data_IF_461105375143
#
_entry.id   IF_461105375143
#
_cell.length_a   1.000
_cell.length_b   1.000
_cell.length_c   1.000
_cell.angle_alpha   90.00
_cell.angle_beta   90.00
_cell.angle_gamma   90.00
#
_symmetry.space_group_name_H-M   'P 1'
#
loop_
_entity.id
_entity.type
_entity.pdbx_description
1 polymer ?
#
# COMPACT_ATOMS: atom_id res chain seq x y z
N UNK A 1 8.58 13.64 -29.14
CA UNK A 1 7.83 13.03 -27.80
C UNK A 1 7.28 12.16 -28.41
N UNK A 2 5.87 12.62 -28.58
CA UNK A 2 4.49 11.49 -29.17
C UNK A 2 4.73 10.52 -30.33
N UNK A 3 5.78 10.98 -31.24
CA UNK A 3 5.64 10.12 -32.17
C UNK A 3 6.74 9.03 -31.83
N UNK A 4 7.97 9.65 -30.39
CA UNK A 4 8.57 8.51 -30.11
C UNK A 4 8.76 7.84 -29.45
N UNK A 5 6.98 8.28 -28.65
CA UNK A 5 6.43 7.16 -27.67
C UNK A 5 5.47 6.37 -28.11
N UNK A 6 4.98 6.73 -29.26
CA UNK A 6 3.35 6.35 -29.88
C UNK A 6 2.80 6.55 -29.33
N UNK A 7 2.34 7.40 -28.86
CA UNK A 7 1.23 7.90 -27.61
C UNK A 7 0.46 8.95 -29.03
N UNK A 8 -0.70 8.89 -28.31
CA UNK A 8 -1.48 10.09 -29.41
C UNK A 8 -2.21 10.83 -28.32
N UNK A 9 -2.65 11.98 -28.85
CA UNK A 9 -2.10 13.74 -28.03
C UNK A 9 -3.69 13.30 -26.97
N UNK A 10 -4.91 12.47 -27.31
CA UNK A 10 -5.78 12.27 -26.35
C UNK A 10 -5.24 11.46 -24.91
N UNK A 11 -4.33 10.98 -25.23
CA UNK A 11 -4.06 9.98 -24.27
C UNK A 11 -3.16 10.98 -22.99
N UNK A 12 -2.42 11.85 -22.94
CA UNK A 12 -2.63 12.95 -22.27
C UNK A 12 -3.31 13.73 -21.49
N UNK A 13 -3.44 13.53 -19.81
CA UNK A 13 -4.26 13.59 -18.93
C UNK A 13 -3.90 15.03 -18.58
N UNK A 14 -2.64 15.53 -18.36
CA UNK A 14 -2.21 16.66 -17.65
C UNK A 14 -1.24 16.83 -18.24
N UNK A 15 -1.04 18.58 -18.46
CA UNK A 15 -0.12 19.25 -19.25
C UNK A 15 0.60 20.50 -18.64
N UNK A 16 1.87 19.68 -17.94
CA UNK A 16 2.24 20.65 -16.46
C UNK A 16 3.08 21.91 -17.66
N UNK A 17 2.48 23.02 -17.50
CA UNK A 17 3.23 24.13 -18.77
C UNK A 17 4.60 24.25 -18.42
N UNK A 18 5.50 24.99 -19.01
CA UNK A 18 6.69 25.84 -19.01
C UNK A 18 6.06 27.13 -18.13
N UNK A 19 4.49 28.11 -18.39
CA UNK A 19 3.81 28.80 -17.87
C UNK A 19 5.07 29.69 -17.17
N UNK A 20 5.64 30.58 -17.83
CA UNK A 20 6.43 31.55 -16.86
C UNK A 20 5.60 32.73 -16.58
N UNK A 21 3.97 33.26 -16.83
CA UNK A 21 3.71 34.22 -16.28
C UNK A 21 3.93 35.29 -17.41
N UNK A 22 4.56 35.00 -18.35
CA UNK A 22 4.82 36.11 -19.70
C UNK A 22 3.92 36.55 -20.31
N UNK A 23 3.56 37.85 -20.58
CA UNK A 23 2.39 38.65 -21.33
C UNK A 23 2.17 37.72 -22.42
N UNK A 24 3.36 37.45 -23.06
CA UNK A 24 3.95 37.23 -24.50
C UNK A 24 4.18 35.20 -24.64
N UNK A 25 4.38 35.05 -23.77
CA UNK A 25 5.34 33.63 -23.78
C UNK A 25 4.40 32.59 -23.49
N UNK A 26 3.05 33.11 -22.34
CA UNK A 26 1.74 31.80 -22.23
C UNK A 26 1.06 31.96 -23.03
N UNK A 27 0.81 32.69 -24.19
CA UNK A 27 0.09 32.78 -25.45
C UNK A 27 0.85 31.91 -26.55
N UNK A 28 2.20 32.09 -26.46
CA UNK A 28 3.06 31.39 -27.61
C UNK A 28 2.97 29.82 -27.06
N UNK A 29 3.01 29.30 -26.06
CA UNK A 29 3.09 28.05 -25.36
C UNK A 29 1.61 27.80 -25.67
N UNK A 30 0.43 28.02 -25.20
CA UNK A 30 -0.91 27.66 -25.60
C UNK A 30 -1.37 27.52 -26.90
N UNK A 31 -0.91 28.38 -27.55
CA UNK A 31 -1.10 28.50 -28.82
C UNK A 31 -0.18 27.05 -29.97
N UNK A 32 1.00 26.93 -29.04
CA UNK A 32 1.43 25.19 -29.80
C UNK A 32 1.19 24.29 -29.11
N UNK A 33 0.51 24.16 -27.81
CA UNK A 33 -0.08 22.64 -27.10
C UNK A 33 -1.18 22.78 -27.96
N UNK A 34 -2.66 23.65 -28.34
CA UNK A 34 -3.32 23.84 -28.78
C UNK A 34 -3.60 22.96 -30.14
N UNK A 35 -2.11 23.47 -30.83
CA UNK A 35 -2.01 22.61 -32.38
C UNK A 35 -2.35 20.91 -32.16
N UNK A 36 -1.83 20.56 -31.16
CA UNK A 36 -1.04 18.94 -30.65
C UNK A 36 -2.15 18.70 -30.40
N UNK A 37 -2.99 19.21 -29.46
CA UNK A 37 -4.02 18.90 -28.36
C UNK A 37 -5.41 19.33 -28.92
N UNK A 38 -6.01 18.98 -30.48
CA UNK A 38 -7.25 19.75 -30.56
C UNK A 38 -8.28 18.73 -30.68
N UNK A 39 -8.41 17.17 -30.14
CA UNK A 39 -9.65 17.08 -30.70
C UNK A 39 -9.52 15.70 -29.18
N UNK A 40 -10.29 15.95 -28.30
CA UNK A 40 -10.57 15.05 -27.07
C UNK A 40 -11.90 15.21 -26.46
N UNK A 41 -12.54 13.99 -25.66
CA UNK A 41 -13.59 14.33 -25.22
C UNK A 41 -13.42 14.86 -23.80
N UNK A 42 -12.69 13.89 -23.17
CA UNK A 42 -12.47 15.01 -21.69
C UNK A 42 -11.39 15.99 -21.66
N UNK A 43 -11.77 17.06 -21.00
CA UNK A 43 -10.67 17.43 -21.31
C UNK A 43 -9.30 17.71 -20.98
N UNK A 44 -8.22 18.31 -21.48
CA UNK A 44 -6.63 18.52 -20.90
C UNK A 44 -6.54 19.18 -19.52
N UNK A 45 -6.07 19.03 -18.94
CA UNK A 45 -6.12 19.44 -17.73
C UNK A 45 -4.50 20.10 -17.44
N UNK A 46 -4.42 21.74 -17.34
CA UNK A 46 -3.28 22.38 -17.66
C UNK A 46 -2.84 23.23 -16.12
N UNK A 47 -1.55 22.57 -15.83
CA UNK A 47 -1.18 23.12 -14.90
C UNK A 47 0.43 23.74 -14.73
N UNK A 48 1.12 24.46 -13.72
CA UNK A 48 1.82 24.90 -13.98
C UNK A 48 3.09 25.30 -12.43
N UNK A 49 4.19 24.31 -11.81
CA UNK A 49 4.86 24.43 -10.69
C UNK A 49 4.93 25.62 -10.53
N UNK A 50 5.42 26.58 -10.97
CA UNK A 50 5.99 27.92 -11.18
C UNK A 50 5.09 28.83 -10.42
N UNK A 51 3.79 28.72 -10.47
CA UNK A 51 2.73 29.14 -9.57
C UNK A 51 2.82 28.94 -8.13
N UNK A 52 3.82 27.92 -8.10
CA UNK A 52 3.61 27.42 -6.64
C UNK A 52 4.64 27.79 -6.13
N UNK A 53 6.39 27.45 -6.58
CA UNK A 53 7.76 27.89 -6.66
C UNK A 53 8.58 28.44 -6.71
N UNK A 54 7.61 29.67 -7.71
CA UNK A 54 8.44 30.29 -8.71
C UNK A 54 9.49 29.87 -9.71
N UNK A 55 10.70 30.16 -10.59
CA UNK A 55 11.18 29.70 -11.22
C UNK A 55 12.44 29.35 -11.12
N UNK A 56 12.49 28.04 -10.90
CA UNK A 56 13.57 27.44 -10.10
C UNK A 56 14.92 27.66 -11.13
N UNK A 57 15.01 28.46 -11.88
CA UNK A 57 16.20 28.11 -12.97
C UNK A 57 16.12 26.67 -13.72
N UNK A 58 17.39 26.13 -13.13
CA UNK A 58 17.90 24.88 -13.60
C UNK A 58 16.91 23.79 -13.13
N UNK A 59 16.76 24.02 -12.07
CA UNK A 59 15.54 22.92 -10.98
C UNK A 59 13.78 23.15 -11.86
N UNK A 60 13.72 24.17 -12.55
CA UNK A 60 12.29 23.91 -12.95
C UNK A 60 11.42 23.07 -13.58
N UNK A 61 12.77 21.98 -14.39
CA UNK A 61 12.08 21.12 -15.29
C UNK A 61 11.90 19.81 -14.16
N UNK A 62 13.03 19.56 -13.06
CA UNK A 62 12.65 18.70 -12.27
C UNK A 62 11.21 18.73 -11.50
N UNK A 63 11.43 19.90 -10.54
CA UNK A 63 10.44 20.05 -9.89
C UNK A 63 9.25 20.13 -10.62
N UNK A 64 8.42 20.50 -12.03
CA UNK A 64 7.71 20.51 -12.69
C UNK A 64 7.62 18.58 -12.95
N UNK A 65 8.41 18.41 -13.21
CA UNK A 65 8.28 16.58 -13.39
C UNK A 65 8.02 16.18 -12.28
N UNK A 66 8.46 16.34 -10.71
CA UNK A 66 8.07 15.65 -9.81
C UNK A 66 6.51 16.43 -9.45
N UNK A 67 5.85 17.16 -9.60
CA UNK A 67 4.53 17.46 -9.50
C UNK A 67 4.17 16.65 -10.55
N UNK A 68 4.43 16.15 -11.48
CA UNK A 68 3.41 15.33 -12.80
C UNK A 68 3.57 13.97 -11.84
N UNK A 69 4.85 13.26 -11.55
CA UNK A 69 4.93 12.00 -10.57
C UNK A 69 3.68 12.11 -8.99
N UNK A 70 3.93 13.50 -8.51
CA UNK A 70 2.95 13.55 -7.30
C UNK A 70 1.21 13.54 -8.11
N UNK A 71 1.14 13.74 -9.15
CA UNK A 71 -0.16 13.83 -9.75
C UNK A 71 -0.79 12.94 -10.03
N UNK A 72 0.24 12.21 -11.03
CA UNK A 72 -0.05 10.29 -11.47
C UNK A 72 -0.09 9.72 -10.04
N UNK A 73 0.77 9.60 -8.98
CA UNK A 73 0.78 9.26 -7.52
C UNK A 73 -1.11 9.61 -6.94
N UNK A 74 -1.00 10.66 -7.41
CA UNK A 74 -2.42 11.16 -5.97
C UNK A 74 -3.78 11.08 -7.23
N UNK A 75 -3.73 10.60 -8.25
CA UNK A 75 -4.79 10.86 -9.02
C UNK A 75 -4.86 12.28 -9.33
N UNK A 76 -4.50 13.26 -8.82
CA UNK A 76 -5.49 14.84 -9.24
C UNK A 76 -4.39 15.48 -9.38
N UNK A 77 -4.80 16.51 -10.40
CA UNK A 77 -4.15 17.64 -10.59
C UNK A 77 -4.02 18.91 -9.91
N UNK A 78 -3.19 19.29 -8.96
CA UNK A 78 -3.31 20.45 -8.39
C UNK A 78 -3.68 21.91 -9.26
N UNK A 79 -3.88 22.74 -8.45
CA UNK A 79 -4.14 24.44 -9.08
C UNK A 79 -3.23 24.97 -9.28
N UNK A 80 -3.54 25.93 -9.97
CA UNK A 80 -2.39 27.21 -10.76
C UNK A 80 -2.95 28.13 -9.57
N UNK A 81 -1.98 28.80 -8.98
CA UNK A 81 -2.05 30.24 -8.11
C UNK A 81 -2.01 30.98 -8.87
N UNK A 82 -2.50 32.09 -8.18
CA UNK A 82 -2.36 33.10 -8.63
C UNK A 82 -3.84 33.21 -10.17
N UNK A 83 -4.36 32.47 -10.82
CA UNK A 83 -5.05 32.25 -11.70
C UNK A 83 -6.60 33.17 -11.39
N UNK A 84 -6.23 34.29 -11.21
CA UNK A 84 -7.73 35.16 -10.77
C UNK A 84 -8.52 35.65 -12.04
N UNK A 85 -7.61 35.61 -13.44
CA UNK A 85 -8.34 36.27 -14.61
C UNK A 85 -7.26 35.84 -15.57
N UNK A 86 -7.69 35.79 -16.44
CA UNK A 86 -6.80 34.85 -17.66
C UNK A 86 -6.27 36.38 -18.40
N UNK A 87 -5.31 35.22 -19.07
CA UNK A 87 -4.67 36.43 -20.37
C UNK A 87 -5.43 36.85 -21.38
N UNK A 88 -6.19 38.09 -21.75
CA UNK A 88 -6.74 37.73 -22.59
C UNK A 88 -6.00 37.46 -24.06
N UNK A 89 -4.81 37.48 -24.55
CA UNK A 89 -4.43 37.14 -25.19
C UNK A 89 -4.19 35.37 -25.24
N UNK A 90 -4.65 34.52 -24.46
CA UNK A 90 -4.83 33.40 -24.66
C UNK A 90 -5.83 32.62 -25.46
N UNK A 91 -5.49 32.23 -26.32
CA UNK A 91 -6.33 31.32 -27.55
C UNK A 91 -6.83 30.41 -27.09
N UNK A 92 -7.65 29.87 -26.20
CA UNK A 92 -8.60 29.16 -25.18
C UNK A 92 -9.83 28.58 -25.99
N UNK A 93 -10.36 29.80 -26.38
CA UNK A 93 -11.86 29.00 -26.83
C UNK A 93 -12.46 28.00 -27.59
N UNK A 94 -13.47 27.47 -27.28
CA UNK A 94 -13.41 26.18 -27.76
C UNK A 94 -12.60 25.00 -28.08
N UNK A 95 -11.03 25.27 -27.46
CA UNK A 95 -10.20 24.71 -26.53
C UNK A 95 -10.45 23.57 -25.55
N UNK A 96 -10.79 22.23 -25.62
CA UNK A 96 -10.72 20.80 -24.45
C UNK A 96 -9.61 21.12 -23.68
N UNK A 97 -9.38 22.17 -23.12
CA UNK A 97 -8.14 22.19 -21.80
C UNK A 97 -8.88 23.43 -20.70
N UNK A 98 -8.54 22.74 -19.97
CA UNK A 98 -8.82 23.43 -18.83
C UNK A 98 -7.23 24.20 -17.88
N UNK A 99 -7.37 25.36 -17.81
CA UNK A 99 -6.78 25.82 -16.81
C UNK A 99 -7.29 25.89 -15.34
N UNK A 100 -6.02 25.08 -14.01
CA UNK A 100 -6.85 24.64 -13.32
C UNK A 100 -6.95 26.23 -12.30
N UNK A 101 -8.14 26.26 -11.83
CA UNK A 101 -8.61 26.97 -10.45
C UNK A 101 -8.25 26.22 -9.60
N UNK A 102 -8.80 24.92 -9.31
CA UNK A 102 -9.27 24.49 -7.91
C UNK A 102 -8.32 23.11 -8.74
N UNK A 103 -8.04 22.23 -7.51
CA UNK A 103 -7.71 20.68 -7.65
C UNK A 103 -8.57 19.48 -8.24
N UNK A 104 -8.18 19.22 -9.62
CA UNK A 104 -9.50 18.30 -10.40
C UNK A 104 -8.97 16.92 -10.33
N UNK A 105 -9.59 16.00 -10.16
CA UNK A 105 -9.49 14.66 -10.13
C UNK A 105 -9.15 14.34 -11.91
N UNK A 106 -7.88 13.35 -12.17
CA UNK A 106 -7.97 12.73 -13.00
C UNK A 106 -8.83 11.83 -13.24
N UNK A 107 -8.86 11.94 -15.31
CA UNK A 107 -9.88 11.05 -15.53
C UNK A 107 -10.01 9.33 -15.68
N UNK A 108 -8.85 9.22 -15.18
CA UNK A 108 -8.76 7.83 -14.56
C UNK A 108 -7.84 7.48 -13.60
N UNK A 109 -7.88 6.20 -12.90
CA UNK A 109 -6.28 5.89 -11.82
C UNK A 109 -5.37 5.69 -12.55
N UNK A 110 -5.01 5.74 -13.53
CA UNK A 110 -3.91 5.64 -14.36
C UNK A 110 -4.05 6.29 -15.71
N UNK A 111 -2.81 7.65 -15.62
CA UNK A 111 -3.14 8.26 -17.16
C UNK A 111 -1.66 8.91 -17.09
N UNK A 112 -1.47 9.03 -18.17
CA UNK A 112 -0.35 9.91 -18.71
C UNK A 112 -0.12 11.34 -18.26
N UNK A 113 1.03 11.66 -18.33
CA UNK A 113 1.41 13.43 -18.11
C UNK A 113 2.37 14.06 -18.47
N UNK A 114 2.10 15.39 -19.48
CA UNK A 114 3.87 15.73 -20.18
C UNK A 114 3.62 17.02 -19.33
N UNK A 115 4.92 17.29 -19.09
CA UNK A 115 6.06 18.63 -18.75
C UNK A 115 6.72 18.96 -19.87
N UNK A 116 6.45 20.67 -19.90
CA UNK A 116 7.46 20.95 -20.59
C UNK A 116 8.23 22.17 -19.93
N UNK A 117 9.68 22.45 -21.18
CA UNK A 117 10.54 23.59 -20.44
C UNK A 117 11.12 24.23 -21.45
N UNK A 118 11.17 25.34 -22.04
CA UNK A 118 11.65 25.87 -22.83
C UNK A 118 12.55 27.17 -22.46
N UNK A 119 14.30 26.50 -22.64
CA UNK A 119 15.31 27.58 -22.24
C UNK A 119 15.15 29.03 -22.68
N UNK A 120 15.50 30.07 -22.06
CA UNK A 120 15.54 31.28 -22.67
C UNK A 120 16.97 31.07 -24.07
N UNK A 121 17.62 30.10 -23.95
CA UNK A 121 18.73 30.18 -25.23
C UNK A 121 17.63 29.25 -26.11
N UNK A 122 16.53 29.10 -26.42
CA UNK A 122 15.97 28.24 -27.45
C UNK A 122 15.62 26.69 -27.57
N UNK A 123 16.65 26.08 -26.31
CA UNK A 123 16.60 24.93 -26.37
C UNK A 123 14.96 24.45 -25.17
N UNK A 124 14.28 23.51 -26.38
CA UNK A 124 13.32 23.02 -25.91
C UNK A 124 13.28 21.67 -25.46
N UNK A 125 12.82 21.57 -24.12
CA UNK A 125 12.48 20.01 -23.85
C UNK A 125 11.10 19.90 -23.16
N UNK A 126 10.80 18.07 -23.75
CA UNK A 126 9.11 17.89 -23.21
C UNK A 126 9.84 16.64 -22.73
N UNK A 127 8.73 15.94 -21.83
CA UNK A 127 8.49 14.35 -21.39
C UNK A 127 7.58 13.97 -21.15
N UNK A 128 7.21 13.07 -20.72
CA UNK A 128 6.13 12.11 -20.51
C UNK A 128 6.24 11.38 -19.32
N UNK A 129 5.67 11.01 -18.56
CA UNK A 129 5.34 10.11 -17.61
C UNK A 129 3.69 9.12 -17.23
N UNK A 130 4.32 7.88 -16.95
CA UNK A 130 2.87 7.62 -16.81
C UNK A 130 2.77 6.72 -15.52
N UNK A 131 1.60 6.86 -14.51
CA UNK A 131 1.67 5.64 -13.59
C UNK A 131 0.23 5.75 -13.01
N UNK A 132 0.06 4.86 -11.75
CA UNK A 132 -1.01 4.70 -11.68
C UNK A 132 -1.16 5.25 -10.04
N UNK A 133 -2.64 5.68 -9.15
CA UNK A 133 -2.97 6.23 -8.05
C UNK A 133 -2.57 5.00 -7.47
N UNK A 134 -1.31 5.79 -6.02
CA UNK A 134 -0.63 4.88 -4.90
C UNK A 134 -1.21 5.76 -3.94
N UNK A 135 -1.15 6.50 -3.75
CA UNK A 135 -1.37 7.56 -2.39
C UNK A 135 -3.09 7.83 -2.24
N UNK A 136 -3.92 8.10 -3.06
CA UNK A 136 -5.52 8.32 -2.80
C UNK A 136 -6.45 7.40 -2.40
N UNK A 137 -7.33 7.32 -2.11
CA UNK A 137 -8.12 6.17 -1.79
C UNK A 137 -9.48 6.15 -3.28
N UNK A 138 -9.09 7.58 -4.37
CA UNK A 138 -9.60 7.74 -5.20
C UNK A 138 -9.52 6.16 -6.30
N UNK A 139 -8.34 5.62 -5.98
CA UNK A 139 -7.72 4.64 -7.04
C UNK A 139 -7.96 2.96 -6.28
N UNK A 140 -8.27 3.26 -4.96
CA UNK A 140 -8.77 1.93 -4.15
C UNK A 140 -9.94 1.91 -4.29
N UNK A 141 -10.45 0.64 -5.49
CA UNK A 141 -12.00 0.22 -5.63
C UNK A 141 -12.24 0.16 -3.68
N UNK A 142 -13.33 0.04 -3.67
CA UNK A 142 -13.44 0.20 -1.80
C UNK A 142 -12.92 -0.81 -0.81
N UNK A 143 -12.62 -2.10 -1.55
CA UNK A 143 -11.44 -3.13 -1.26
C UNK A 143 -10.35 -2.79 -0.29
N UNK A 144 -9.86 -1.21 -0.65
CA UNK A 144 -8.27 -0.95 -0.17
C UNK A 144 -8.42 0.34 0.36
N UNK A 145 -9.82 0.95 1.15
CA UNK A 145 -9.54 2.11 1.44
C UNK A 145 -8.26 2.26 2.86
N UNK A 146 -8.84 1.28 3.76
CA UNK A 146 -7.95 0.85 5.00
C UNK A 146 -6.75 1.02 4.75
N UNK A 147 -6.17 -0.11 3.33
CA UNK A 147 -4.64 -0.45 3.21
C UNK A 147 -4.10 0.92 2.57
N UNK A 148 -4.68 2.00 2.17
CA UNK A 148 -4.18 3.27 1.65
C UNK A 148 -4.05 4.32 2.78
N UNK A 149 -4.89 4.03 3.68
CA UNK A 149 -5.06 5.01 5.04
C UNK A 149 -3.37 4.19 5.84
N UNK A 150 -3.76 3.09 5.79
CA UNK A 150 -2.02 2.35 6.52
C UNK A 150 -1.33 2.35 6.03
N UNK A 151 -1.15 2.60 4.50
CA UNK A 151 0.38 3.05 4.10
C UNK A 151 0.73 4.67 4.30
N UNK A 152 -0.23 5.55 4.12
CA UNK A 152 -0.16 7.02 5.06
C UNK A 152 0.43 7.13 6.04
N UNK A 153 -0.35 6.38 6.91
CA UNK A 153 0.30 6.31 8.42
C UNK A 153 1.81 5.80 8.22
N UNK A 154 2.17 4.60 7.50
CA UNK A 154 3.28 4.30 7.83
C UNK A 154 4.34 5.09 7.09
N UNK A 155 4.33 6.02 5.78
CA UNK A 155 5.19 6.72 5.08
C UNK A 155 4.74 8.29 5.75
N UNK A 156 4.05 8.71 7.09
CA UNK A 156 4.14 9.52 7.55
C UNK A 156 5.96 9.97 8.14
N UNK A 157 6.71 11.17 7.74
CA UNK A 157 7.83 11.66 8.51
C UNK A 157 7.57 11.29 9.72
N UNK A 158 8.95 10.71 10.49
CA UNK A 158 9.04 10.76 11.78
C UNK A 158 8.57 11.88 12.48
N UNK A 159 8.23 12.45 13.11
CA UNK A 159 8.13 13.75 14.15
C UNK A 159 9.21 14.73 14.32
N UNK A 160 9.14 15.49 13.13
CA UNK A 160 10.27 16.83 14.04
C UNK A 160 10.75 17.01 14.78
N UNK A 161 11.94 16.97 15.80
CA UNK A 161 11.96 17.47 17.03
C UNK A 161 12.92 18.56 16.90
N UNK A 162 12.46 19.90 18.01
CA UNK A 162 13.47 21.04 17.82
C UNK A 162 13.97 20.97 19.01
N UNK A 163 15.36 20.57 18.74
CA UNK A 163 16.55 21.09 19.99
C UNK A 163 16.73 22.47 20.65
N UNK A 164 15.28 22.72 21.50
CA UNK A 164 15.15 24.12 21.64
C UNK A 164 15.79 24.43 22.83
N UNK A 165 16.65 23.48 23.21
CA UNK A 165 17.45 23.54 24.89
C UNK A 165 18.78 22.51 25.24
N UNK A 166 19.43 23.13 26.17
CA UNK A 166 20.54 21.93 26.03
C UNK A 166 20.01 20.22 27.01
N UNK A 167 18.71 20.25 27.41
CA UNK A 167 17.94 19.12 28.16
C UNK A 167 16.82 19.12 27.10
N UNK A 168 16.50 17.45 27.26
CA UNK A 168 16.01 16.97 26.11
C UNK A 168 14.60 17.33 26.89
N UNK A 169 14.19 17.58 27.89
CA UNK A 169 12.71 17.90 28.62
C UNK A 169 12.08 19.19 27.53
N UNK A 170 12.90 20.31 26.83
CA UNK A 170 12.79 21.49 26.67
C UNK A 170 12.32 21.36 24.84
N UNK A 171 12.19 19.87 24.44
CA UNK A 171 12.94 19.98 23.21
C UNK A 171 10.70 20.00 22.54
N UNK A 172 10.69 20.72 21.43
CA UNK A 172 9.49 20.64 20.97
C UNK A 172 8.99 19.47 19.64
N UNK A 173 8.30 19.26 19.34
CA UNK A 173 7.84 18.15 18.08
C UNK A 173 6.45 18.64 17.58
N UNK A 174 6.36 18.29 16.27
CA UNK A 174 5.09 18.14 15.81
C UNK A 174 3.99 17.33 16.18
N UNK A 175 4.01 16.58 16.77
CA UNK A 175 2.61 15.79 17.98
C UNK A 175 2.84 14.77 18.30
N UNK A 176 4.10 14.06 18.79
CA UNK A 176 4.34 12.89 19.21
C UNK A 176 4.99 12.99 20.81
N UNK A 177 4.07 12.76 22.21
CA UNK A 177 4.92 12.95 23.30
C UNK A 177 6.27 12.08 23.04
N UNK A 178 7.23 12.58 22.62
CA UNK A 178 8.16 11.41 22.70
C UNK A 178 8.63 11.29 24.26
N UNK A 179 8.10 11.46 25.42
CA UNK A 179 8.82 11.58 26.44
C UNK A 179 8.34 10.08 27.04
N UNK A 180 7.33 9.53 26.81
CA UNK A 180 7.16 7.56 26.97
C UNK A 180 7.13 7.01 25.76
N UNK A 181 7.45 7.20 24.80
CA UNK A 181 7.24 6.43 23.22
C UNK A 181 8.18 5.75 23.25
N UNK A 182 8.71 4.13 24.17
CA UNK A 182 9.22 2.97 23.86
C UNK A 182 9.03 1.74 23.10
N UNK A 183 9.72 1.48 22.50
CA UNK A 183 9.49 0.54 21.27
C UNK A 183 8.43 -0.59 21.86
N UNK A 184 7.46 -0.77 20.45
CA UNK A 184 6.31 -1.60 21.25
C UNK A 184 5.10 -1.07 21.65
N UNK A 185 4.98 -0.05 21.91
CA UNK A 185 4.07 1.08 22.26
C UNK A 185 2.84 1.10 21.44
N UNK A 186 1.50 1.52 21.31
CA UNK A 186 0.65 1.44 20.23
C UNK A 186 -0.52 2.96 20.82
N UNK A 187 -0.52 3.81 19.69
CA UNK A 187 -1.59 4.71 20.17
C UNK A 187 -2.87 4.45 19.28
N UNK A 188 -3.77 5.26 19.82
CA UNK A 188 -4.50 5.53 19.07
C UNK A 188 -4.92 6.74 18.75
N UNK A 189 -5.06 7.19 17.00
CA UNK A 189 -5.21 8.62 16.68
C UNK A 189 -6.07 9.15 16.56
N UNK A 190 -6.74 10.01 16.79
CA UNK A 190 -7.80 10.85 16.60
C UNK A 190 -7.64 11.38 15.21
N UNK A 191 -8.53 12.06 14.04
CA UNK A 191 -7.92 13.16 13.03
C UNK A 191 -9.43 13.84 13.75
N UNK A 192 -9.25 15.01 13.75
CA UNK A 192 -9.90 16.06 14.42
C UNK A 192 -10.86 16.34 12.86
N UNK A 193 -11.47 16.72 12.57
CA UNK A 193 -12.33 18.34 11.50
C UNK A 193 -11.05 19.08 10.67
N UNK A 194 -10.46 19.24 11.48
CA UNK A 194 -9.48 20.59 11.00
C UNK A 194 -8.42 19.92 10.36
N UNK A 195 -8.02 18.70 10.58
CA UNK A 195 -6.51 17.87 10.07
C UNK A 195 -5.85 17.46 11.09
N UNK A 196 -5.90 17.81 12.37
CA UNK A 196 -4.58 17.73 13.40
C UNK A 196 -5.01 16.09 13.74
N UNK A 197 -4.27 15.49 14.25
CA UNK A 197 -3.65 13.99 14.92
C UNK A 197 -3.60 14.53 16.30
N UNK A 198 -4.54 14.30 17.04
CA UNK A 198 -4.52 13.39 18.85
C UNK A 198 -3.96 12.23 19.03
N UNK A 199 -2.87 12.07 19.66
CA UNK A 199 -2.47 10.95 19.92
C UNK A 199 -2.51 11.01 21.42
N UNK A 200 -3.53 9.20 21.37
CA UNK A 200 -3.67 8.79 22.63
C UNK A 200 -2.97 7.55 22.62
N UNK A 201 -2.55 6.99 24.23
CA UNK A 201 -1.24 5.74 24.35
C UNK A 201 -2.42 4.55 24.17
N UNK A 202 -2.50 3.61 23.29
CA UNK A 202 -3.44 2.80 23.44
C UNK A 202 -2.32 1.62 24.41
N UNK A 203 -3.07 1.58 25.81
CA UNK A 203 -2.69 0.75 26.72
C UNK A 203 -3.69 -0.48 26.30
N UNK A 204 -2.87 -1.55 25.27
CA UNK A 204 -3.50 -2.57 25.29
C UNK A 204 -2.91 -3.63 26.60
N UNK A 205 -3.85 -4.51 27.16
CA UNK A 205 -3.89 -4.97 27.88
C UNK A 205 -2.15 -6.37 27.41
N UNK A 206 -1.73 -5.60 28.71
CA UNK A 206 -0.32 -6.91 28.32
C UNK A 206 -0.78 -8.46 28.35
N UNK A 207 -1.32 -9.08 27.39
CA UNK A 207 -1.50 -10.53 27.84
C UNK A 207 -0.66 -11.33 27.64
N UNK A 208 -0.18 -11.86 28.88
CA UNK A 208 0.56 -12.73 29.26
C UNK A 208 0.38 -13.81 28.88
N UNK A 209 0.92 -14.60 27.83
CA UNK A 209 0.94 -16.12 27.05
C UNK A 209 2.30 -16.73 27.52
N UNK A 210 2.00 -18.16 28.09
CA UNK A 210 3.18 -18.99 28.60
C UNK A 210 3.60 -19.42 27.45
N UNK A 211 2.64 -19.88 26.30
CA UNK A 211 2.64 -20.74 24.90
C UNK A 211 2.83 -21.86 25.53
N UNK A 212 2.54 -22.39 26.99
CA UNK A 212 2.76 -23.77 27.60
C UNK A 212 1.22 -24.76 26.38
N UNK A 213 0.70 -24.26 26.51
CA UNK A 213 -0.36 -25.46 25.63
C UNK A 213 -0.61 -24.64 24.46
N UNK A 214 -0.68 -25.19 23.13
CA UNK A 214 -0.85 -25.18 21.85
C UNK A 214 -1.94 -25.88 21.14
N UNK A 215 -2.87 -25.09 20.42
CA UNK A 215 -4.04 -25.80 19.97
C UNK A 215 -4.22 -25.85 18.63
N UNK A 216 -4.62 -26.33 17.93
CA UNK A 216 -5.24 -26.19 16.46
C UNK A 216 -6.71 -25.86 16.22
N UNK A 217 -7.35 -25.29 15.73
CA UNK A 217 -8.79 -24.78 15.09
C UNK A 217 -8.48 -24.90 13.42
N UNK A 218 -9.72 -25.11 13.02
CA UNK A 218 -9.81 -25.73 11.69
C UNK A 218 -11.52 -26.33 11.03
N UNK A 219 -11.56 -26.39 9.77
CA UNK A 219 -12.42 -26.80 9.18
C UNK A 219 -12.78 -28.18 9.20
N UNK A 220 -11.74 -29.13 9.84
CA UNK A 220 -12.00 -30.37 9.99
C UNK A 220 -12.27 -30.85 11.66
N UNK A 221 -12.68 -29.69 12.02
CA UNK A 221 -13.13 -29.57 13.54
C UNK A 221 -14.12 -28.52 13.78
N UNK A 222 -15.05 -28.52 12.82
CA UNK A 222 -15.93 -27.96 12.56
C UNK A 222 -15.27 -26.06 13.56
N UNK A 223 -14.33 -26.16 13.38
CA UNK A 223 -12.92 -25.14 14.38
C UNK A 223 -13.49 -25.35 15.63
N UNK A 224 -13.93 -26.52 16.44
CA UNK A 224 -13.52 -26.52 17.71
C UNK A 224 -12.18 -26.46 18.02
N UNK A 225 -11.52 -26.55 19.24
CA UNK A 225 -10.17 -26.17 19.47
C UNK A 225 -9.70 -27.69 19.43
N UNK A 226 -8.44 -28.07 18.94
CA UNK A 226 -8.01 -29.16 19.29
C UNK A 226 -6.55 -29.23 20.11
N UNK A 227 -6.18 -30.16 21.19
CA UNK A 227 -4.91 -29.90 21.55
C UNK A 227 -3.66 -30.38 20.38
N UNK A 228 -2.55 -29.55 20.20
CA UNK A 228 -1.81 -30.02 19.81
C UNK A 228 -0.71 -31.14 20.66
N UNK A 229 -0.30 -32.02 19.96
CA UNK A 229 0.65 -33.24 20.93
C UNK A 229 2.38 -32.44 20.48
N UNK A 230 2.98 -32.37 22.04
CA UNK A 230 4.41 -32.35 22.04
C UNK A 230 4.94 -33.53 21.31
N UNK A 231 6.10 -33.12 20.27
CA UNK A 231 6.91 -34.02 19.85
C UNK A 231 7.90 -34.91 21.50
N UNK A 232 8.12 -36.14 21.04
CA UNK A 232 8.49 -36.89 21.99
C UNK A 232 10.44 -36.79 21.55
N UNK A 233 10.59 -36.33 20.23
CA UNK A 233 12.08 -36.46 19.61
C UNK A 233 12.36 -35.14 19.80
N UNK A 234 11.81 -34.12 19.51
CA UNK A 234 12.48 -32.53 19.25
C UNK A 234 11.53 -31.54 20.16
N UNK A 235 12.47 -31.14 21.09
CA UNK A 235 12.03 -30.37 22.08
C UNK A 235 11.35 -29.06 21.39
N UNK A 236 10.28 -28.55 21.87
CA UNK A 236 9.53 -27.31 21.27
C UNK A 236 8.71 -27.59 20.10
N UNK A 237 8.55 -28.76 19.61
CA UNK A 237 7.75 -29.27 18.15
C UNK A 237 6.50 -29.54 18.71
N UNK A 238 5.76 -29.01 18.74
CA UNK A 238 3.82 -29.66 18.82
C UNK A 238 3.75 -30.04 16.81
N UNK A 239 2.93 -31.54 17.19
CA UNK A 239 2.37 -31.83 16.07
C UNK A 239 0.97 -32.12 16.52
N UNK A 240 -0.03 -32.09 15.03
CA UNK A 240 -1.23 -32.38 14.49
C UNK A 240 -1.43 -33.62 13.65
N UNK A 241 -1.84 -34.45 13.16
CA UNK A 241 -2.03 -35.40 11.99
C UNK A 241 -3.75 -35.18 11.90
N UNK A 242 -4.05 -34.64 10.53
CA UNK A 242 -5.01 -33.81 9.90
C UNK A 242 -5.11 -34.61 8.39
N UNK A 243 -6.65 -35.64 8.48
CA UNK A 243 -6.73 -35.92 7.15
C UNK A 243 -7.56 -35.05 6.34
N UNK A 244 -7.71 -35.09 5.27
CA UNK A 244 -7.51 -34.11 4.24
C UNK A 244 -9.88 -34.60 4.34
N UNK A 245 -10.82 -33.83 4.09
CA UNK A 245 -12.43 -34.48 3.64
C UNK A 245 -12.19 -34.58 2.48
N UNK A 246 -13.42 -34.61 1.81
CA UNK A 246 -14.05 -35.08 0.71
C UNK A 246 -13.52 -33.98 -0.28
N UNK A 247 -13.75 -32.72 -0.11
CA UNK A 247 -13.71 -31.50 -0.82
C UNK A 247 -11.90 -31.68 -0.98
N UNK A 248 -10.70 -32.29 -0.65
CA UNK A 248 -9.61 -32.30 -1.06
C UNK A 248 -8.86 -31.12 -0.19
N UNK A 249 -9.70 -29.91 0.38
CA UNK A 249 -8.73 -29.13 1.23
C UNK A 249 -9.51 -28.50 2.89
N UNK A 250 -8.76 -27.99 3.61
CA UNK A 250 -8.77 -27.96 4.72
C UNK A 250 -8.01 -26.66 5.09
N UNK A 251 -8.68 -25.81 6.25
CA UNK A 251 -8.33 -24.82 7.18
C UNK A 251 -7.99 -24.70 8.20
N UNK A 252 -6.60 -24.17 8.38
CA UNK A 252 -6.48 -24.20 10.45
C UNK A 252 -5.81 -23.05 10.27
N UNK A 253 -5.73 -22.70 12.21
CA UNK A 253 -4.99 -21.61 12.71
C UNK A 253 -4.72 -22.42 14.26
N UNK A 254 -3.46 -21.46 15.04
CA UNK A 254 -2.96 -22.18 15.79
C UNK A 254 -3.69 -21.16 16.64
N UNK A 255 -4.23 -21.91 18.11
CA UNK A 255 -4.71 -21.33 19.02
C UNK A 255 -3.23 -21.17 20.56
N UNK A 256 -2.88 -19.92 21.30
CA UNK A 256 -2.08 -19.85 22.33
C UNK A 256 -3.02 -20.45 23.80
N UNK A 257 -2.22 -21.07 24.52
CA UNK A 257 -2.91 -21.59 25.81
C UNK A 257 -4.47 -21.88 25.85
N UNK A 258 -5.36 -22.17 24.92
CA UNK A 258 -6.73 -22.60 24.82
C UNK A 258 -7.21 -20.90 25.33
N UNK A 259 -6.55 -20.18 24.71
CA UNK A 259 -7.12 -18.85 24.15
C UNK A 259 -7.80 -18.55 23.53
N UNK A 260 -9.39 -18.39 23.10
CA UNK A 260 -10.11 -18.01 21.54
C UNK A 260 -9.40 -16.20 20.72
N UNK A 261 -8.59 -16.14 21.55
CA UNK A 261 -8.34 -14.32 21.51
C UNK A 261 -7.04 -14.52 20.71
N UNK A 262 -6.14 -15.26 21.51
CA UNK A 262 -4.74 -15.16 21.14
C UNK A 262 -4.64 -16.45 19.98
N UNK A 263 -4.70 -16.36 18.87
CA UNK A 263 -4.84 -16.86 17.31
C UNK A 263 -3.27 -16.58 16.59
N UNK A 264 -2.65 -17.44 16.46
CA UNK A 264 -2.04 -17.15 15.27
C UNK A 264 -2.11 -18.01 13.73
N UNK A 265 -2.27 -16.89 12.91
CA UNK A 265 -2.71 -16.78 11.04
C UNK A 265 -1.78 -16.36 10.53
N UNK A 266 -1.74 -16.97 8.98
CA UNK A 266 -1.60 -16.33 7.95
C UNK A 266 -1.42 -14.48 7.61
N UNK A 267 -0.24 -14.31 7.29
CA UNK A 267 -0.71 -12.25 6.56
C UNK A 267 -1.57 -12.55 5.58
N UNK A 268 -2.12 -13.57 4.59
CA UNK A 268 -3.01 -14.00 3.78
C UNK A 268 -4.15 -15.02 4.19
N UNK A 269 -4.99 -14.40 3.83
CA UNK A 269 -6.42 -15.40 3.92
C UNK A 269 -6.26 -16.83 2.69
N UNK A 270 -6.85 -17.83 3.40
CA UNK A 270 -6.33 -19.01 2.37
C UNK A 270 -5.04 -19.25 1.75
N UNK A 271 -4.47 -19.54 2.86
CA UNK A 271 -2.61 -19.45 2.41
C UNK A 271 -2.40 -21.01 2.56
N UNK A 272 -1.42 -21.15 1.23
CA UNK A 272 -1.73 -22.19 0.93
C UNK A 272 0.24 -22.36 0.56
N UNK A 273 0.81 -20.89 1.35
CA UNK A 273 2.06 -20.94 1.51
C UNK A 273 2.97 -21.44 2.98
N UNK A 274 3.90 -22.49 3.13
CA UNK A 274 4.87 -22.58 4.31
C UNK A 274 5.22 -21.24 4.94
N UNK A 275 5.94 -20.58 3.80
CA UNK A 275 7.15 -19.19 4.29
C UNK A 275 6.44 -18.19 4.10
N UNK A 276 4.72 -17.96 4.46
CA UNK A 276 4.54 -17.08 5.00
C UNK A 276 4.70 -16.08 5.98
N UNK A 277 4.32 -14.89 6.27
CA UNK A 277 5.08 -14.60 7.55
C UNK A 277 3.61 -15.21 8.25
N UNK A 278 4.34 -15.68 9.91
CA UNK A 278 2.89 -15.80 10.57
C UNK A 278 2.87 -14.46 11.47
N UNK A 279 1.61 -13.73 11.98
CA UNK A 279 0.95 -13.03 12.68
C UNK A 279 0.12 -13.18 13.85
N UNK A 280 0.15 -13.04 14.82
CA UNK A 280 -0.52 -12.54 16.09
C UNK A 280 0.72 -13.40 17.34
N UNK A 281 0.05 -13.59 18.32
CA UNK A 281 -0.88 -13.93 18.65
C UNK A 281 -1.87 -12.81 19.02
N UNK A 282 -2.74 -12.56 18.24
CA UNK A 282 -3.90 -11.85 18.10
C UNK A 282 -5.22 -12.30 17.53
N UNK A 283 -6.63 -11.68 17.77
CA UNK A 283 -7.67 -12.01 16.95
C UNK A 283 -7.11 -11.87 15.46
N UNK A 284 -7.85 -12.96 15.01
CA UNK A 284 -7.42 -12.68 13.13
C UNK A 284 -8.75 -11.64 12.50
N UNK A 285 -8.41 -10.87 11.71
CA UNK A 285 -9.07 -10.17 11.34
C UNK A 285 -10.45 -10.51 10.51
N UNK A 286 -10.16 -11.81 10.25
CA UNK A 286 -11.63 -12.56 9.83
C UNK A 286 -10.71 -14.14 9.95
N UNK A 287 -11.89 -15.28 10.09
CA UNK A 287 -11.85 -16.94 9.78
C UNK A 287 -10.71 -17.09 8.58
N UNK A 288 -11.42 -16.60 7.48
CA UNK A 288 -10.29 -16.49 5.84
C UNK A 288 -8.26 -16.49 6.32
N UNK A 289 -8.22 -15.93 7.45
CA UNK A 289 -6.90 -15.65 7.82
C UNK A 289 -6.53 -17.12 8.25
N UNK A 290 -5.83 -18.02 7.25
CA UNK A 290 -5.88 -19.27 7.45
C UNK A 290 -5.24 -19.81 6.58
N UNK A 291 -4.39 -20.85 7.51
CA UNK A 291 -3.17 -21.78 6.40
C UNK A 291 -4.59 -22.83 5.79
N UNK A 292 -4.46 -23.18 4.53
CA UNK A 292 -5.15 -23.97 3.66
C UNK A 292 -4.30 -25.04 2.96
N UNK A 293 -4.37 -26.34 3.78
CA UNK A 293 -3.76 -27.57 3.01
C UNK A 293 -4.38 -27.69 1.81
N UNK A 294 -4.17 -28.49 0.66
CA UNK A 294 -4.70 -28.61 -0.66
C UNK A 294 -3.99 -30.15 -0.60
N UNK A 295 -4.70 -31.45 -1.34
CA UNK A 295 -4.85 -32.46 -1.99
C UNK A 295 -5.41 -33.07 -2.16
N UNK A 296 -5.40 -34.97 -1.98
CA UNK A 296 -6.26 -35.67 -2.63
C UNK A 296 -7.02 -35.98 -1.22
N UNK A 297 -8.43 -36.00 -1.88
CA UNK A 297 -9.66 -36.78 -0.31
C UNK A 297 -8.76 -37.68 0.50
N UNK A 298 -8.85 -37.67 1.44
CA UNK A 298 -8.34 -38.74 2.49
C UNK A 298 -7.07 -38.99 3.00
N UNK A 299 -5.92 -37.71 2.07
CA UNK A 299 -4.59 -37.85 2.55
C UNK A 299 -4.52 -37.26 3.46
N UNK A 300 -3.54 -38.04 4.80
CA UNK A 300 -3.41 -37.80 5.54
C UNK A 300 -1.37 -36.24 5.90
N UNK A 301 -1.68 -35.39 6.57
CA UNK A 301 -0.95 -34.16 6.59
C UNK A 301 -0.76 -34.18 7.78
N UNK A 302 0.56 -34.01 8.73
CA UNK A 302 1.19 -33.81 9.82
C UNK A 302 1.45 -31.74 10.02
N UNK A 303 0.86 -30.90 10.76
CA UNK A 303 0.86 -29.89 10.58
C UNK A 303 2.12 -29.82 12.28
N UNK A 304 3.30 -29.18 12.04
CA UNK A 304 4.38 -29.12 12.86
C UNK A 304 4.26 -27.23 13.02
N UNK A 305 4.28 -27.09 14.36
CA UNK A 305 4.13 -26.10 14.82
C UNK A 305 5.68 -25.68 16.15
N UNK A 306 6.84 -25.23 15.50
CA UNK A 306 8.11 -25.54 16.15
C UNK A 306 8.38 -24.12 17.22
N UNK A 307 8.28 -24.02 18.18
CA UNK A 307 8.89 -22.85 19.19
C UNK A 307 10.04 -22.92 19.69
N UNK A 308 10.60 -21.20 19.29
CA UNK A 308 12.41 -21.46 19.32
C UNK A 308 12.13 -20.44 20.23
N UNK A 309 12.27 -20.73 21.82
CA UNK A 309 12.02 -18.77 22.25
C UNK A 309 10.54 -18.27 21.78
N UNK A 310 10.33 -16.98 22.18
CA UNK A 310 9.03 -16.12 21.63
C UNK A 310 8.47 -16.56 19.97
N UNK A 311 9.68 -16.70 19.65
CA UNK A 311 8.99 -17.01 18.04
C UNK A 311 8.66 -18.64 18.05
N UNK A 312 7.41 -18.50 17.67
CA UNK A 312 6.34 -19.75 16.44
C UNK A 312 6.59 -19.99 15.05
N UNK A 313 6.91 -21.17 14.15
CA UNK A 313 6.65 -20.95 12.84
C UNK A 313 5.84 -22.95 12.75
N UNK A 314 5.30 -22.22 11.56
CA UNK A 314 4.25 -23.26 11.54
C UNK A 314 4.52 -23.72 10.34
N UNK A 315 4.38 -25.01 9.90
CA UNK A 315 4.62 -26.29 8.68
C UNK A 315 3.51 -26.76 8.64
N UNK A 316 3.69 -27.67 7.51
CA UNK A 316 3.00 -28.82 7.58
C UNK A 316 3.43 -30.26 5.98
N UNK A 317 3.32 -31.25 6.07
CA UNK A 317 3.92 -32.30 5.76
C UNK A 317 2.83 -33.25 5.42
N UNK A 318 2.83 -33.69 4.35
CA UNK A 318 1.93 -35.01 3.62
C UNK A 318 2.86 -36.45 4.94
N UNK A 319 1.92 -37.15 5.22
CA UNK A 319 2.26 -38.36 5.48
C UNK A 319 2.36 -39.12 4.84
N UNK A 320 3.17 -39.66 4.61
CA UNK A 320 3.38 -40.97 3.36
C UNK A 320 3.01 -42.14 3.72
N UNK A 321 2.11 -43.14 4.28
CA UNK A 321 2.21 -44.60 4.60
C UNK A 321 3.35 -45.14 3.91
N UNK A 322 4.19 -46.05 4.67
CA UNK A 322 5.07 -46.83 3.95
C UNK A 322 4.29 -48.04 3.77
N UNK A 323 3.18 -48.07 2.60
CA UNK A 323 3.18 -49.43 1.84
C UNK A 323 4.08 -50.03 1.99
N UNK A 324 4.18 -51.21 2.42
CA UNK A 324 4.74 -52.37 2.18
C UNK A 324 4.30 -53.06 1.00
N UNK A 325 5.21 -52.51 0.35
CA UNK A 325 5.24 -53.28 -0.97
C UNK A 325 6.45 -54.18 -2.03
N UNK A 326 6.43 -55.16 -0.63
CA UNK A 326 6.84 -56.41 -0.96
C UNK A 326 6.20 -57.55 -0.46
N UNK A 327 4.99 -58.03 -1.31
CA UNK A 327 4.56 -59.22 -1.50
C UNK A 327 3.35 -59.09 -2.66
N UNK A 328 3.78 -60.15 -3.58
CA UNK A 328 2.69 -60.01 -4.95
C UNK A 328 3.37 -59.27 -6.43
N UNK A 329 4.27 -59.71 -6.06
CA UNK A 329 5.45 -59.82 -7.78
C UNK A 329 5.56 -61.36 -6.95
N UNK A 330 5.51 -62.58 -7.02
CA UNK A 330 5.58 -63.99 -7.13
C UNK A 330 4.83 -64.81 -6.47
N UNK A 331 4.28 -65.65 -7.72
CA UNK A 331 3.31 -67.01 -7.17
C UNK A 331 1.53 -65.97 -7.10
N UNK A 332 0.61 -66.49 -8.38
CA UNK A 332 0.51 -67.89 -9.45
C UNK A 332 0.08 -67.09 -10.57
#
# INVERSE_FOLDING_TARGET
VLAETQLQAVEIDVYEAHGTGTSLGDPIEVGAVRKVLTQRESPCLISCSKTNLGHLEGGAGMSAFCKCIMAVMHSECAPNQHLKEQNPHLDIEGWPAHLLMEAQPMRADASYVGVSGFGYGGTNSHALAYGRNAVTSRGSSQKYLLSSIYRKVKAASIPEVWMDGEDYEDWATSGVPHLDAAPGKRYHVDLLADGKAVWREAVLPEVSYSTAALHIQGSFSGWDMLSLEPSVDVEGLFTYDLTLGSKGQETFQICVDGDPELVLYPEQPNCTRKAAPTRGPAPPPSRDHAWAIRGDSGSRYRVEVFRSGAELSVTWLRIVEAVEAVQDLVQE
#
